data_IF_335049420685
#
_entry.id   IF_335049420685
#
_cell.length_a   1.000
_cell.length_b   1.000
_cell.length_c   1.000
_cell.angle_alpha   90.00
_cell.angle_beta   90.00
_cell.angle_gamma   90.00
#
_symmetry.space_group_name_H-M   'P 1'
#
loop_
_entity.id
_entity.type
_entity.pdbx_description
1 polymer ?
#
# COMPACT_ATOMS: atom_id res chain seq x y z
N UNK A 1 7.70 -19.54 -24.71
CA UNK A 1 8.20 -19.27 -23.35
C UNK A 1 6.93 -19.25 -22.16
N UNK A 2 6.37 -20.29 -21.26
CA UNK A 2 5.53 -19.85 -20.28
C UNK A 2 5.67 -18.59 -19.66
N UNK A 3 4.85 -17.75 -19.70
CA UNK A 3 4.76 -16.65 -19.64
C UNK A 3 5.25 -16.38 -17.85
N UNK A 4 6.18 -15.83 -17.56
CA UNK A 4 6.51 -15.97 -16.43
C UNK A 4 5.53 -15.22 -15.86
N UNK A 5 5.40 -15.32 -14.31
CA UNK A 5 4.20 -14.80 -13.42
C UNK A 5 4.50 -13.63 -13.61
N UNK A 6 3.93 -12.90 -12.85
CA UNK A 6 4.53 -11.34 -12.32
C UNK A 6 4.56 -10.99 -11.28
N UNK A 7 5.11 -10.48 -10.34
CA UNK A 7 5.61 -10.34 -9.20
C UNK A 7 4.97 -9.23 -8.78
N UNK A 8 4.60 -9.37 -7.37
CA UNK A 8 4.27 -8.36 -7.01
C UNK A 8 4.81 -8.23 -5.20
N UNK A 9 4.93 -7.28 -5.02
CA UNK A 9 6.15 -6.55 -3.65
C UNK A 9 4.59 -5.89 -2.66
N UNK A 10 4.44 -6.38 -1.75
CA UNK A 10 3.72 -5.54 -0.67
C UNK A 10 4.26 -5.44 0.08
N UNK A 11 3.88 -3.69 0.71
CA UNK A 11 4.79 -3.47 2.17
C UNK A 11 3.29 -3.81 3.38
N UNK A 12 3.78 -4.66 4.61
CA UNK A 12 2.79 -4.84 5.52
C UNK A 12 1.59 -5.54 5.05
N UNK A 13 2.73 -7.06 4.45
CA UNK A 13 1.44 -8.01 3.69
C UNK A 13 0.98 -9.25 4.63
N UNK A 14 1.83 -8.98 5.64
CA UNK A 14 0.92 -10.00 6.82
C UNK A 14 0.05 -10.19 7.24
N UNK A 15 -0.96 -9.16 7.25
CA UNK A 15 -2.49 -9.06 8.31
C UNK A 15 -3.21 -7.77 7.10
N UNK A 16 -4.30 -7.85 7.43
CA UNK A 16 -5.58 -6.86 7.05
C UNK A 16 -5.69 -6.40 5.29
N UNK A 17 -5.50 -5.50 4.87
CA UNK A 17 -5.92 -5.34 3.33
C UNK A 17 -4.36 -5.99 2.94
N UNK A 18 -3.28 -5.63 3.50
CA UNK A 18 -2.40 -6.11 2.52
C UNK A 18 -1.61 -7.60 2.32
N UNK A 19 -2.37 -8.21 3.37
CA UNK A 19 -2.70 -9.85 3.14
C UNK A 19 -3.75 -10.31 1.72
N UNK A 20 -5.00 -9.29 2.19
CA UNK A 20 -6.24 -9.70 1.31
C UNK A 20 -5.55 -9.35 -0.02
N UNK A 21 -5.25 -8.93 -0.34
CA UNK A 21 -4.49 -8.40 -2.04
C UNK A 21 -3.44 -9.51 -2.45
N UNK A 22 -2.41 -9.85 -1.24
CA UNK A 22 -1.41 -10.98 -1.38
C UNK A 22 -2.41 -12.31 -1.70
N UNK A 23 -3.27 -12.69 -1.05
CA UNK A 23 -3.87 -13.66 -1.51
C UNK A 23 -4.93 -13.79 -2.79
N UNK A 24 -5.26 -12.88 -3.37
CA UNK A 24 -6.30 -12.44 -4.29
C UNK A 24 -5.03 -12.76 -5.42
N UNK A 25 -3.87 -11.44 -5.25
CA UNK A 25 -2.91 -11.91 -6.69
C UNK A 25 -2.77 -13.28 -6.61
N UNK A 26 -2.42 -13.84 -5.63
CA UNK A 26 -1.89 -15.43 -5.54
C UNK A 26 -2.44 -16.21 -6.39
N UNK A 27 -4.11 -15.91 -5.84
CA UNK A 27 -5.05 -17.16 -6.66
C UNK A 27 -5.29 -16.37 -8.26
N UNK A 28 -4.64 -15.28 -8.66
CA UNK A 28 -4.74 -14.58 -10.33
C UNK A 28 -3.09 -15.31 -11.00
N UNK A 29 -2.62 -15.94 -10.05
CA UNK A 29 -0.62 -16.42 -10.62
C UNK A 29 -0.12 -15.42 -10.49
N UNK A 30 -0.21 -14.82 -10.05
CA UNK A 30 1.23 -13.85 -9.35
C UNK A 30 1.91 -14.25 -8.47
N UNK A 31 3.68 -14.44 -8.15
CA UNK A 31 4.48 -14.50 -7.37
C UNK A 31 3.93 -13.33 -6.90
N UNK A 32 4.20 -13.66 -5.19
CA UNK A 32 3.56 -12.47 -4.09
C UNK A 32 4.72 -12.38 -3.54
N UNK A 33 5.78 -11.34 -3.41
CA UNK A 33 6.78 -11.04 -2.52
C UNK A 33 6.20 -10.38 -1.01
N UNK A 34 5.99 -10.15 0.14
CA UNK A 34 5.79 -8.78 1.16
C UNK A 34 6.54 -8.81 2.48
N UNK A 35 6.53 -7.41 3.12
CA UNK A 35 7.29 -7.60 4.20
C UNK A 35 6.39 -7.69 5.22
N UNK A 36 7.22 -7.85 6.38
CA UNK A 36 6.72 -7.54 7.77
C UNK A 36 7.71 -6.74 8.50
N UNK A 37 7.36 -6.16 9.96
CA UNK A 37 8.34 -6.02 10.81
C UNK A 37 8.49 -6.45 11.89
N UNK A 38 7.26 -6.95 12.55
CA UNK A 38 7.09 -7.47 14.08
C UNK A 38 5.92 -8.67 13.86
N UNK A 39 5.68 -9.08 13.02
CA UNK A 39 4.30 -9.88 12.89
C UNK A 39 4.25 -11.45 11.99
N UNK A 40 5.57 -11.88 12.75
CA UNK A 40 6.53 -13.00 12.39
C UNK A 40 5.25 -14.46 12.04
N UNK A 41 4.51 -14.73 13.02
CA UNK A 41 3.54 -15.69 12.61
C UNK A 41 3.05 -15.78 12.06
N UNK A 42 1.89 -14.70 11.72
CA UNK A 42 1.45 -14.12 10.89
C UNK A 42 1.93 -14.23 9.43
N UNK A 43 3.21 -13.35 9.19
CA UNK A 43 3.72 -13.29 8.05
C UNK A 43 4.20 -15.09 7.51
N UNK A 44 4.14 -15.96 8.57
CA UNK A 44 4.06 -17.42 8.24
C UNK A 44 2.73 -17.83 7.62
N UNK A 45 1.64 -17.83 8.58
CA UNK A 45 0.32 -18.36 7.91
C UNK A 45 0.08 -17.36 6.67
N UNK A 46 0.05 -16.36 6.27
CA UNK A 46 -0.05 -15.87 5.38
C UNK A 46 1.14 -16.15 3.88
N UNK A 47 1.96 -16.36 4.11
CA UNK A 47 2.60 -17.14 3.18
C UNK A 47 2.38 -18.69 2.86
N UNK A 48 2.15 -19.44 3.75
CA UNK A 48 1.59 -20.58 3.73
C UNK A 48 -0.09 -20.69 2.78
N UNK A 49 -0.55 -19.57 3.38
CA UNK A 49 -2.04 -19.37 3.07
C UNK A 49 -1.91 -19.13 0.98
N UNK A 50 -0.70 -18.28 0.87
CA UNK A 50 -0.47 -17.86 -0.53
C UNK A 50 -0.31 -19.10 -1.45
N UNK A 51 0.79 -19.93 -0.84
CA UNK A 51 1.47 -21.53 -1.18
C UNK A 51 0.60 -21.94 -1.59
N UNK A 52 -0.76 -22.33 -0.79
CA UNK A 52 -1.97 -23.20 -1.41
C UNK A 52 -2.80 -23.09 -2.17
N UNK A 53 -2.26 -21.66 -2.43
CA UNK A 53 -3.48 -21.22 -3.83
C UNK A 53 -2.35 -21.43 -5.45
N UNK A 54 -1.11 -22.43 -5.24
CA UNK A 54 -0.68 -22.80 -6.01
C UNK A 54 0.62 -21.54 -6.44
N UNK A 55 0.85 -19.93 -5.61
CA UNK A 55 1.58 -19.13 -5.61
C UNK A 55 2.83 -19.07 -5.16
N UNK A 56 3.44 -18.77 -5.94
CA UNK A 56 4.99 -18.38 -5.12
C UNK A 56 5.22 -17.08 -3.77
N UNK A 57 4.87 -18.01 -2.51
CA UNK A 57 5.37 -16.50 -1.46
C UNK A 57 6.75 -16.48 -1.26
N UNK A 58 7.21 -15.08 -1.07
CA UNK A 58 8.55 -14.61 -0.12
C UNK A 58 7.80 -13.80 0.93
N UNK A 59 7.86 -14.05 1.77
CA UNK A 59 7.16 -12.81 3.22
C UNK A 59 9.19 -13.03 3.93
N UNK A 60 9.64 -11.71 3.95
CA UNK A 60 10.66 -10.86 4.27
C UNK A 60 10.56 -9.96 5.71
N UNK A 61 11.22 -10.20 6.51
CA UNK A 61 11.37 -9.34 7.86
C UNK A 61 12.42 -8.18 7.05
N UNK A 62 11.23 -6.93 7.42
CA UNK A 62 12.38 -5.39 7.01
C UNK A 62 11.43 -4.84 7.40
N UNK A 63 11.78 -3.48 8.04
CA UNK A 63 11.24 -2.05 8.50
C UNK A 63 11.68 -0.75 7.32
N UNK A 64 10.58 -0.72 6.62
CA UNK A 64 10.30 0.16 5.55
C UNK A 64 11.10 1.62 5.70
N UNK A 65 10.79 2.31 7.01
CA UNK A 65 11.15 3.09 7.29
C UNK A 65 12.77 3.40 7.55
N UNK A 66 13.15 2.63 7.16
CA UNK A 66 15.21 2.32 7.07
C UNK A 66 15.13 2.23 5.69
N UNK A 67 15.99 2.96 4.83
CA UNK A 67 16.30 2.92 3.32
C UNK A 67 17.31 1.26 3.29
N UNK A 68 18.55 1.09 3.81
CA UNK A 68 19.18 0.23 3.88
C UNK A 68 18.27 -1.35 3.73
N UNK A 69 16.89 -1.48 4.83
CA UNK A 69 15.86 -2.30 4.61
C UNK A 69 15.48 -2.86 3.19
N UNK A 70 14.69 -1.60 2.80
CA UNK A 70 14.02 -1.27 1.19
C UNK A 70 15.25 -1.86 0.56
N UNK A 71 16.33 -1.66 0.11
CA UNK A 71 17.46 -1.90 -0.38
C UNK A 71 17.44 -3.43 -0.46
N UNK A 72 17.82 -3.83 0.62
CA UNK A 72 17.47 -5.51 0.94
C UNK A 72 16.67 -5.97 0.49
N UNK A 73 15.33 -5.67 1.02
CA UNK A 73 14.15 -6.44 0.29
C UNK A 73 14.27 -6.25 -1.19
N UNK A 74 14.07 -4.91 -1.65
CA UNK A 74 13.97 -5.07 -2.96
C UNK A 74 15.21 -5.78 -3.79
N UNK A 75 16.27 -5.99 -3.41
CA UNK A 75 17.65 -6.92 -3.61
C UNK A 75 17.27 -8.31 -4.06
N UNK A 76 16.80 -8.61 -2.34
CA UNK A 76 15.91 -10.11 -2.14
C UNK A 76 15.21 -10.66 -3.05
N UNK A 77 13.69 -9.74 -3.27
CA UNK A 77 12.94 -9.64 -4.31
C UNK A 77 13.39 -10.05 -5.51
N UNK A 78 14.42 -9.25 -6.32
CA UNK A 78 14.49 -9.38 -7.54
C UNK A 78 15.51 -10.26 -7.54
N UNK A 79 16.57 -11.06 -6.85
CA UNK A 79 16.79 -12.43 -6.88
C UNK A 79 16.04 -13.23 -7.20
N UNK A 80 15.56 -13.89 -5.60
CA UNK A 80 14.40 -14.73 -5.55
C UNK A 80 13.49 -14.79 -6.57
N UNK A 81 12.77 -13.78 -7.42
CA UNK A 81 11.93 -13.76 -7.84
C UNK A 81 11.96 -13.39 -9.59
N UNK A 82 13.15 -12.53 -9.65
CA UNK A 82 13.36 -11.85 -10.72
C UNK A 82 13.28 -10.59 -11.40
N UNK A 83 12.48 -9.86 -10.20
CA UNK A 83 11.98 -8.74 -10.08
C UNK A 83 10.92 -8.13 -10.02
N UNK A 84 10.24 -7.16 -9.92
CA UNK A 84 8.99 -6.47 -8.84
C UNK A 84 8.41 -5.49 -10.28
N UNK A 85 7.17 -6.29 -10.95
CA UNK A 85 6.47 -5.70 -11.44
C UNK A 85 5.16 -4.98 -10.76
N UNK A 86 4.64 -5.20 -10.03
CA UNK A 86 3.76 -4.29 -9.39
C UNK A 86 4.19 -4.08 -7.68
N UNK A 87 4.51 -2.91 -7.33
CA UNK A 87 4.54 -2.01 -5.70
C UNK A 87 3.55 -1.90 -5.44
N UNK A 88 2.99 -2.12 -4.46
CA UNK A 88 1.90 -1.88 -3.29
C UNK A 88 2.25 -1.59 -1.54
N UNK A 89 2.30 -0.02 -1.72
CA UNK A 89 2.91 0.44 -0.46
C UNK A 89 1.31 0.20 0.47
N UNK A 90 1.27 -0.47 1.58
CA UNK A 90 -0.03 -0.64 2.20
C UNK A 90 0.92 -0.48 3.87
N UNK A 91 1.96 -0.47 3.65
CA UNK A 91 2.67 -0.37 5.15
C UNK A 91 2.43 1.54 5.60
N UNK A 92 1.68 1.35 6.96
CA UNK A 92 1.68 2.79 7.54
C UNK A 92 1.12 2.53 8.90
N UNK A 93 1.70 2.90 9.69
CA UNK A 93 0.57 3.17 10.96
C UNK A 93 0.05 4.20 11.28
N UNK A 94 -0.83 4.52 12.19
CA UNK A 94 -1.69 5.13 12.24
C UNK A 94 -1.72 6.07 13.77
N UNK A 95 -1.19 7.18 14.14
CA UNK A 95 -1.77 7.62 15.69
C UNK A 95 -2.17 8.58 16.01
N UNK A 96 -3.19 8.64 16.65
CA UNK A 96 -4.21 10.31 17.40
C UNK A 96 -3.00 10.86 18.69
N UNK A 97 -2.66 11.51 17.94
CA UNK A 97 -2.27 12.88 19.00
C UNK A 97 -2.43 14.29 18.89
N UNK A 98 -3.25 15.58 20.07
CA UNK A 98 -3.19 16.62 19.17
C UNK A 98 -1.75 17.41 18.72
N UNK A 99 -1.95 17.94 18.38
CA UNK A 99 -0.48 18.90 17.45
C UNK A 99 0.28 19.43 18.60
N UNK A 100 -0.23 20.10 19.37
CA UNK A 100 0.61 20.65 20.56
C UNK A 100 1.51 19.92 21.88
N UNK A 101 0.78 18.35 21.41
CA UNK A 101 1.11 17.21 22.62
C UNK A 101 1.91 16.27 21.75
N UNK A 102 2.36 16.92 20.67
CA UNK A 102 3.01 15.85 19.58
C UNK A 102 4.67 16.10 19.82
N UNK A 103 5.68 15.15 20.12
CA UNK A 103 6.39 14.64 20.27
C UNK A 103 7.56 14.81 18.89
N UNK A 104 8.57 15.35 18.32
CA UNK A 104 9.58 15.53 17.45
C UNK A 104 9.72 14.58 17.01
N UNK A 105 9.94 13.31 17.66
CA UNK A 105 10.36 11.93 17.46
C UNK A 105 8.94 10.92 17.05
N UNK A 106 8.06 11.39 17.70
CA UNK A 106 6.60 10.38 16.54
C UNK A 106 6.12 11.27 15.53
N UNK A 107 6.49 12.80 15.24
CA UNK A 107 6.28 13.23 14.40
C UNK A 107 7.14 13.17 13.06
N UNK A 108 8.45 12.41 13.16
CA UNK A 108 9.28 12.04 12.28
C UNK A 108 8.84 10.44 11.75
N UNK A 109 8.08 9.87 13.06
CA UNK A 109 7.72 8.56 13.28
C UNK A 109 6.57 8.53 12.03
N UNK A 110 6.07 9.32 12.08
CA UNK A 110 4.50 9.57 10.84
C UNK A 110 5.03 9.33 9.53
N UNK A 111 6.48 10.25 10.09
CA UNK A 111 6.85 10.63 8.11
C UNK A 111 7.40 9.21 7.54
N UNK A 112 8.44 8.50 8.29
CA UNK A 112 9.23 7.58 8.40
C UNK A 112 8.31 6.90 7.95
N UNK A 113 7.56 6.01 8.25
CA UNK A 113 6.86 5.00 8.08
C UNK A 113 5.35 5.30 7.21
N UNK A 114 5.05 6.16 6.85
CA UNK A 114 4.33 6.95 5.83
C UNK A 114 4.02 7.28 4.65
N UNK A 115 5.04 8.07 4.56
CA UNK A 115 5.63 9.17 2.91
C UNK A 115 7.00 8.51 2.62
N UNK A 116 7.93 8.58 3.81
CA UNK A 116 9.65 8.15 3.19
C UNK A 116 9.70 6.56 2.25
N UNK A 117 9.12 5.59 2.95
CA UNK A 117 9.04 4.21 2.12
C UNK A 117 8.44 4.36 1.01
N UNK A 118 7.65 4.89 0.49
CA UNK A 118 6.43 5.25 -0.60
C UNK A 118 7.89 5.71 -1.39
N UNK A 119 9.00 6.74 -1.23
CA UNK A 119 9.86 7.27 -2.18
C UNK A 119 11.16 6.26 -2.50
N UNK A 120 11.27 5.67 -1.32
CA UNK A 120 12.59 4.96 -1.47
C UNK A 120 12.33 3.51 -2.31
N UNK A 121 10.98 3.18 -2.18
CA UNK A 121 10.88 1.89 -2.41
C UNK A 121 10.41 2.38 -4.12
N UNK A 122 9.76 3.36 -4.56
CA UNK A 122 9.42 3.63 -5.89
C UNK A 122 10.56 3.84 -6.22
N UNK A 123 11.55 4.33 -5.97
CA UNK A 123 13.19 4.65 -6.46
C UNK A 123 13.47 3.85 -6.65
N UNK A 124 13.43 2.54 -6.13
CA UNK A 124 14.64 1.20 -5.98
C UNK A 124 13.74 0.19 -7.21
N UNK A 125 12.71 0.62 -7.10
CA UNK A 125 11.39 -0.68 -8.39
C UNK A 125 11.93 -0.04 -9.87
N UNK A 126 11.16 1.34 -9.44
CA UNK A 126 10.93 2.36 -11.17
C UNK A 126 12.47 1.95 -12.25
N UNK A 127 13.55 1.67 -12.26
CA UNK A 127 14.89 1.48 -13.29
C UNK A 127 14.62 0.22 -13.79
N UNK A 128 13.70 -1.13 -13.21
CA UNK A 128 13.82 -2.30 -13.98
C UNK A 128 12.10 -2.31 -14.24
N UNK A 129 11.24 -1.69 -13.86
CA UNK A 129 9.86 -0.95 -14.71
C UNK A 129 9.99 -0.49 -16.03
N UNK A 130 11.27 0.61 -15.90
CA UNK A 130 11.63 1.14 -16.84
C UNK A 130 12.04 0.49 -18.20
N UNK A 131 12.86 -0.64 -17.51
CA UNK A 131 13.55 -1.37 -18.96
C UNK A 131 12.60 -2.33 -19.25
N UNK A 132 11.78 -2.99 -18.62
CA UNK A 132 10.43 -3.75 -18.84
C UNK A 132 9.11 -3.06 -20.01
N UNK A 133 9.20 -2.06 -19.79
CA UNK A 133 8.19 -1.30 -20.33
C UNK A 133 7.11 -1.68 -19.67
N UNK A 134 6.93 -1.43 -18.20
CA UNK A 134 5.85 -2.48 -17.80
C UNK A 134 5.90 -2.20 -16.23
N UNK A 135 4.84 -1.41 -15.50
CA UNK A 135 4.58 -1.30 -14.14
C UNK A 135 3.66 -0.46 -13.59
N UNK A 136 3.17 -1.35 -12.33
CA UNK A 136 1.63 -0.84 -11.18
C UNK A 136 2.65 -0.53 -9.95
N UNK A 137 2.28 0.79 -9.81
CA UNK A 137 2.76 1.41 -8.19
C UNK A 137 1.27 1.98 -7.53
N UNK A 138 1.11 1.25 -6.74
CA UNK A 138 0.01 1.60 -5.79
C UNK A 138 0.18 2.07 -4.18
N UNK A 139 -0.50 2.87 -3.89
CA UNK A 139 -0.17 3.54 -2.51
C UNK A 139 -1.18 3.75 -2.01
N UNK A 140 -1.02 3.80 -0.48
CA UNK A 140 -2.32 3.89 0.64
C UNK A 140 -2.30 5.32 0.97
N UNK A 141 -3.19 5.95 0.40
CA UNK A 141 -3.33 7.25 1.74
C UNK A 141 -4.32 7.38 2.44
N UNK A 142 -5.02 8.12 2.83
CA UNK A 142 -6.34 8.19 3.68
C UNK A 142 -7.37 9.32 3.15
N UNK A 143 -8.69 9.10 2.97
CA UNK A 143 -9.72 9.59 2.68
C UNK A 143 -9.70 11.25 3.17
N UNK A 144 -10.04 12.22 2.72
CA UNK A 144 -9.87 13.40 2.49
C UNK A 144 -8.23 14.35 2.80
N UNK A 145 -7.60 13.19 2.49
CA UNK A 145 -6.23 13.93 2.58
C UNK A 145 -5.92 14.82 1.11
N UNK A 146 -6.54 15.12 0.48
CA UNK A 146 -6.76 15.62 -1.07
C UNK A 146 -7.49 17.39 -0.54
N UNK A 147 -8.40 17.24 0.31
CA UNK A 147 -8.59 18.06 1.01
C UNK A 147 -8.34 19.70 1.55
N UNK A 148 -7.16 19.36 2.06
CA UNK A 148 -6.29 20.22 3.18
C UNK A 148 -7.05 20.75 3.85
N UNK A 149 -7.61 19.91 4.58
CA UNK A 149 -8.68 20.52 5.71
C UNK A 149 -7.64 20.39 6.91
N UNK A 150 -8.06 20.99 7.95
CA UNK A 150 -7.20 20.75 9.54
C UNK A 150 -7.17 19.42 10.29
N UNK A 151 -6.45 19.23 10.36
CA UNK A 151 -6.61 17.44 11.25
C UNK A 151 -6.09 17.49 12.89
N UNK A 152 -6.28 18.86 14.16
CA UNK A 152 -5.56 18.53 15.11
C UNK A 152 -4.95 17.22 15.80
N UNK A 153 -5.71 16.40 15.60
CA UNK A 153 -5.54 15.42 16.54
C UNK A 153 -4.87 14.19 15.53
N UNK A 154 -4.57 14.56 14.43
CA UNK A 154 -3.42 13.76 13.25
C UNK A 154 -3.05 14.13 12.25
N UNK A 155 -2.35 15.41 12.40
CA UNK A 155 -1.71 16.22 11.59
C UNK A 155 -0.38 15.19 10.83
N UNK A 156 0.48 15.33 11.31
CA UNK A 156 1.53 14.63 11.35
C UNK A 156 0.95 13.43 10.26
N UNK A 157 0.36 12.40 10.95
CA UNK A 157 -0.57 11.59 9.53
C UNK A 157 -0.97 11.87 8.63
N UNK A 158 -1.61 13.03 8.75
CA UNK A 158 -2.37 13.06 7.56
C UNK A 158 -1.33 14.28 6.37
N UNK A 159 -0.40 14.97 6.96
CA UNK A 159 0.33 15.56 6.35
C UNK A 159 1.24 14.03 5.59
N UNK A 160 1.62 13.54 5.97
CA UNK A 160 2.36 12.30 5.74
C UNK A 160 1.83 11.57 4.44
N UNK A 161 0.21 11.33 4.66
CA UNK A 161 -0.83 10.73 3.54
C UNK A 161 -0.99 12.06 2.61
N UNK A 162 -0.98 13.24 2.61
CA UNK A 162 -1.55 14.15 1.32
C UNK A 162 0.08 14.19 0.87
N UNK A 163 1.16 13.87 1.69
CA UNK A 163 2.25 14.01 0.86
C UNK A 163 2.28 13.10 -0.27
N UNK A 164 1.89 11.83 -0.11
CA UNK A 164 1.76 10.54 -0.49
C UNK A 164 1.08 10.83 -2.24
N UNK A 165 -0.07 11.43 -2.25
CA UNK A 165 -0.94 12.08 -3.04
C UNK A 165 0.00 12.72 -3.98
N UNK A 166 0.65 14.14 -3.93
CA UNK A 166 1.65 14.72 -4.21
C UNK A 166 2.90 13.84 -5.34
N UNK A 167 3.49 12.93 -4.21
CA UNK A 167 4.68 12.18 -4.47
C UNK A 167 4.20 11.44 -5.82
N UNK A 168 3.02 10.62 -5.58
CA UNK A 168 2.37 9.94 -6.50
C UNK A 168 2.23 10.56 -8.19
N UNK A 169 1.54 11.63 -8.00
CA UNK A 169 1.22 12.48 -8.83
C UNK A 169 2.75 12.52 -9.78
N UNK A 170 3.38 13.18 -9.23
CA UNK A 170 4.68 13.20 -9.35
C UNK A 170 5.55 11.85 -10.18
N UNK A 171 5.33 11.22 -9.34
CA UNK A 171 5.85 9.61 -10.45
C UNK A 171 4.83 9.22 -11.78
N UNK A 172 3.78 9.22 -11.34
CA UNK A 172 3.03 9.10 -12.11
C UNK A 172 3.58 9.65 -13.89
N UNK A 173 3.66 11.37 -13.80
CA UNK A 173 4.34 11.73 -14.89
C UNK A 173 5.51 11.08 -15.00
N UNK A 174 6.46 11.08 -13.89
CA UNK A 174 7.51 10.91 -14.41
C UNK A 174 7.79 9.71 -15.05
N UNK A 175 6.75 8.47 -14.96
CA UNK A 175 6.74 7.22 -15.58
C UNK A 175 6.07 6.72 -16.52
N UNK A 176 5.22 7.96 -16.81
CA UNK A 176 4.10 6.96 -18.26
C UNK A 176 4.29 6.94 -19.20
N UNK A 177 5.52 7.61 -19.31
CA UNK A 177 6.18 7.68 -20.77
C UNK A 177 7.24 6.02 -20.74
N UNK A 178 7.31 5.41 -19.95
CA UNK A 178 7.59 3.93 -20.16
C UNK A 178 6.53 2.70 -19.77
N UNK A 179 4.76 3.40 -19.53
CA UNK A 179 4.41 2.06 -19.83
C UNK A 179 4.09 2.37 -18.23
N UNK A 180 4.40 2.71 -17.00
CA UNK A 180 4.36 2.19 -15.65
C UNK A 180 3.06 3.66 -15.20
N UNK A 181 2.11 2.49 -14.55
CA UNK A 181 1.09 3.64 -13.82
C UNK A 181 1.52 3.89 -12.02
N UNK A 182 1.01 4.98 -11.85
CA UNK A 182 1.15 5.29 -10.19
C UNK A 182 -0.16 5.94 -9.70
N UNK A 183 -0.85 4.79 -9.07
CA UNK A 183 -2.02 5.53 -8.59
C UNK A 183 -2.00 5.50 -6.83
N UNK A 184 -2.73 6.16 -6.30
CA UNK A 184 -3.14 5.88 -4.94
C UNK A 184 -4.70 5.51 -4.51
N UNK A 185 -4.75 5.10 -3.42
CA UNK A 185 -5.87 4.58 -2.63
C UNK A 185 -6.13 5.06 -1.73
N UNK A 186 -7.53 5.91 -1.23
CA UNK A 186 -7.23 6.53 -0.09
C UNK A 186 -8.98 5.86 1.02
N UNK A 187 -8.78 5.02 1.43
CA UNK A 187 -9.60 4.43 2.59
C UNK A 187 -10.20 5.36 3.46
N UNK A 188 -11.40 5.31 3.79
CA UNK A 188 -12.04 5.65 5.23
C UNK A 188 -11.70 4.46 5.82
N UNK A 189 -13.31 4.29 6.47
CA UNK A 189 -13.58 3.05 7.41
C UNK A 189 -13.29 1.06 6.74
N UNK A 190 -12.14 0.54 6.98
CA UNK A 190 -12.06 -0.52 6.65
C UNK A 190 -12.54 -1.26 7.44
N UNK A 191 -12.86 -2.81 7.30
CA UNK A 191 -13.02 -3.40 9.05
C UNK A 191 -11.35 -4.34 8.54
N UNK A 192 -10.23 -4.17 8.50
CA UNK A 192 -8.84 -4.57 8.65
C UNK A 192 -8.24 -5.60 9.70
N UNK A 193 -8.48 -5.19 10.83
CA UNK A 193 -8.45 -5.46 12.27
C UNK A 193 -7.52 -4.73 12.86
N UNK A 194 -6.77 -3.25 11.57
CA UNK A 194 -6.27 -2.53 12.71
C UNK A 194 -6.54 -1.48 13.48
N UNK A 195 -7.96 -1.24 13.86
CA UNK A 195 -8.99 -0.88 14.23
C UNK A 195 -9.39 -1.77 15.22
N UNK A 196 -10.07 -1.43 16.42
CA UNK A 196 -11.11 -1.76 17.01
C UNK A 196 -12.46 -1.94 16.71
N UNK A 197 -13.14 -3.30 16.64
CA UNK A 197 -14.67 -3.11 15.94
C UNK A 197 -15.82 -2.26 16.95
N UNK A 198 -15.43 -1.79 18.29
CA UNK A 198 -16.39 -0.75 18.71
C UNK A 198 -16.30 0.33 18.22
N UNK A 199 -14.61 0.57 17.50
CA UNK A 199 -14.28 2.07 16.82
C UNK A 199 -14.86 2.48 15.77
N UNK A 200 -14.78 1.71 15.37
CA UNK A 200 -15.84 1.24 13.58
C UNK A 200 -16.86 1.60 13.60
N UNK A 201 -17.58 0.79 14.44
CA UNK A 201 -19.31 0.82 14.76
C UNK A 201 -19.64 2.40 15.27
N UNK A 202 -18.70 3.07 15.87
CA UNK A 202 -19.03 4.55 16.32
C UNK A 202 -18.69 5.41 14.94
N UNK A 203 -18.31 5.04 14.16
CA UNK A 203 -18.10 5.67 12.85
C UNK A 203 -18.65 5.76 11.94
N UNK A 204 -19.95 4.51 12.30
CA UNK A 204 -20.62 4.42 10.75
C UNK A 204 -21.89 5.15 10.62
N UNK A 205 -22.24 5.58 11.86
CA UNK A 205 -23.28 7.15 11.14
C UNK A 205 -22.88 8.22 10.71
N UNK A 206 -21.40 8.03 10.71
CA UNK A 206 -20.99 9.35 9.54
C UNK A 206 -20.35 9.11 7.99
N UNK A 207 -20.49 7.39 7.70
CA UNK A 207 -20.64 7.03 6.75
C UNK A 207 -21.76 7.33 5.61
N UNK A 208 -21.78 7.78 4.45
CA UNK A 208 -23.00 8.47 4.04
C UNK A 208 -23.59 6.45 3.15
N UNK A 209 -22.83 5.50 2.99
CA UNK A 209 -23.24 4.47 2.35
C UNK A 209 -23.82 3.72 3.29
N UNK A 210 -23.25 3.79 4.72
CA UNK A 210 -24.45 3.02 5.97
C UNK A 210 -24.03 1.78 5.98
N UNK A 211 -22.50 1.39 5.82
CA UNK A 211 -21.87 0.45 6.25
C UNK A 211 -20.22 0.29 6.25
N UNK A 212 -19.32 -0.14 6.92
CA UNK A 212 -17.80 -0.21 7.29
C UNK A 212 -17.57 -0.66 6.11
N UNK A 213 -16.62 -0.64 5.01
CA UNK A 213 -15.91 -1.02 4.19
C UNK A 213 -15.23 -2.68 4.69
N UNK A 214 -15.14 -3.24 3.41
CA UNK A 214 -13.96 -4.62 3.97
C UNK A 214 -13.07 -4.61 3.43
N UNK A 215 -11.95 -5.48 3.88
CA UNK A 215 -10.81 -5.88 3.16
C UNK A 215 -10.83 -5.93 1.44
N UNK A 216 -12.02 -6.99 0.95
CA UNK A 216 -12.44 -6.95 -0.56
C UNK A 216 -12.89 -6.15 -1.34
N UNK A 217 -13.37 -4.64 -1.07
CA UNK A 217 -13.24 -3.55 -1.20
C UNK A 217 -12.03 -3.36 -2.13
N UNK A 218 -11.31 -2.88 -0.95
CA UNK A 218 -9.81 -2.13 -1.20
C UNK A 218 -9.04 -3.44 -2.36
N UNK A 219 -9.13 -4.41 -1.85
CA UNK A 219 -8.61 -5.68 -3.06
C UNK A 219 -9.53 -5.85 -4.43
N UNK A 220 -10.88 -5.42 -4.70
CA UNK A 220 -11.34 -5.05 -5.65
C UNK A 220 -10.80 -4.24 -6.59
N UNK A 221 -10.63 -3.08 -5.86
CA UNK A 221 -9.59 -1.48 -6.90
C UNK A 221 -8.04 -1.71 -6.68
N UNK A 222 -7.38 -2.52 -5.91
CA UNK A 222 -6.09 -3.28 -6.27
C UNK A 222 -6.24 -4.22 -7.52
N UNK A 223 -6.65 -4.82 -7.72
CA UNK A 223 -7.34 -5.75 -9.13
C UNK A 223 -7.46 -4.79 -10.34
N UNK A 224 -8.18 -4.00 -10.37
CA UNK A 224 -8.32 -3.05 -11.06
C UNK A 224 -7.53 -2.67 -11.58
N UNK A 225 -6.81 -1.36 -10.48
CA UNK A 225 -5.28 -0.63 -11.02
C UNK A 225 -4.21 -1.52 -11.52
N UNK A 226 -3.98 -2.76 -10.86
CA UNK A 226 -2.90 -3.69 -11.53
C UNK A 226 -3.42 -4.36 -12.93
N UNK A 227 -4.88 -4.59 -13.60
CA UNK A 227 -5.19 -4.51 -14.52
C UNK A 227 -4.71 -3.99 -16.12
N UNK A 228 -4.94 -4.62 -17.23
CA UNK A 228 -4.61 -4.08 -18.27
C UNK A 228 -5.87 -2.68 -19.15
N UNK A 229 -6.71 -2.87 -18.21
CA UNK A 229 -7.94 -2.32 -18.24
C UNK A 229 -7.55 -1.07 -17.68
N UNK A 230 -7.36 -0.62 -16.85
CA UNK A 230 -6.56 0.36 -15.95
C UNK A 230 -5.38 1.04 -16.78
N UNK A 231 -4.92 0.67 -17.82
CA UNK A 231 -3.51 1.32 -18.46
C UNK A 231 -3.76 2.99 -18.79
N UNK A 232 -4.92 3.23 -18.71
CA UNK A 232 -4.56 4.64 -18.87
C UNK A 232 -5.42 5.63 -17.38
N UNK A 233 -5.76 4.51 -15.95
CA UNK A 233 -5.24 5.40 -15.08
C UNK A 233 -3.80 5.77 -14.54
N UNK A 234 -3.65 6.97 -14.67
CA UNK A 234 -2.42 7.11 -14.03
C UNK A 234 -2.74 8.33 -13.28
N UNK A 235 -1.99 9.23 -11.98
CA UNK A 235 -2.06 9.87 -10.92
C UNK A 235 -3.21 9.77 -10.44
N UNK A 236 -4.17 9.66 -10.62
CA UNK A 236 -5.32 9.14 -9.48
C UNK A 236 -5.41 8.87 -8.14
N UNK A 237 -6.03 9.90 -7.43
CA UNK A 237 -6.34 9.05 -5.84
C UNK A 237 -8.03 8.48 -6.19
N UNK A 238 -8.02 7.22 -5.59
CA UNK A 238 -9.66 6.61 -5.72
C UNK A 238 -9.36 6.76 -3.94
N UNK A 239 -11.19 7.37 -3.98
CA UNK A 239 -11.55 7.43 -2.18
C UNK A 239 -12.09 6.02 -2.36
N UNK A 240 -11.93 5.07 -1.51
CA UNK A 240 -12.67 3.50 -0.82
C UNK A 240 -13.02 4.17 0.52
N UNK A 241 -14.31 4.82 0.30
CA UNK A 241 -14.94 5.66 1.86
C UNK A 241 -16.22 5.30 1.80
N UNK A 242 -17.25 4.45 1.08
CA UNK A 242 -18.24 5.23 1.34
C UNK A 242 -19.03 6.66 1.31
N UNK A 243 -17.97 7.61 0.80
CA UNK A 243 -18.86 9.40 0.78
C UNK A 243 -18.33 9.54 2.26
N UNK A 244 -17.63 8.96 3.20
CA UNK A 244 -16.67 9.48 3.95
C UNK A 244 -16.04 10.74 3.50
N UNK A 245 -15.70 11.70 3.95
CA UNK A 245 -14.67 12.70 3.96
C UNK A 245 -14.84 13.40 2.36
N UNK A 246 -15.53 13.23 2.17
CA UNK A 246 -15.69 13.73 0.35
C UNK A 246 -16.79 15.33 0.75
#
# INVERSE_FOLDING_TARGET
MPNASRVALITGGAKGIGRGIGLELAAQGWAVAFCYRTSGDSAGETAAAIRTKGATALAIPADVSRPDDCERLVATVAAELGGIDALINCAGPYRRVSLLDETVAGWQEMFDNNLHPVFYLARLVAPRMIERKWGRIISFSMANADQGVAQPQITAHYIAKSGILILSRTLARLLAPHHITVNVISPGFVSSGSAPEEELQKMLKNIPAGYIGQVDDAVSVVKFLLSDEARYVNGANVHLSGGWGL
#
